data_IF_155911049932
#
_entry.id   IF_155911049932
#
_cell.length_a   1.000
_cell.length_b   1.000
_cell.length_c   1.000
_cell.angle_alpha   90.00
_cell.angle_beta   90.00
_cell.angle_gamma   90.00
#
_symmetry.space_group_name_H-M   'P 1'
#
loop_
_entity.id
_entity.type
_entity.pdbx_description
1 polymer ?
#
# COMPACT_ATOMS: atom_id res chain seq x y z
N UNK A 1 -3.67 -15.65 17.38
CA UNK A 1 -3.81 -14.93 15.70
C UNK A 1 -2.44 -15.48 15.64
N UNK A 2 -2.62 -16.10 14.30
CA UNK A 2 -1.34 -16.15 13.43
C UNK A 2 -0.59 -14.88 12.80
N UNK A 3 0.48 -14.96 12.34
CA UNK A 3 1.37 -14.04 12.41
C UNK A 3 1.14 -13.88 10.58
N UNK A 4 0.68 -13.01 10.14
CA UNK A 4 0.89 -12.56 8.16
C UNK A 4 2.13 -12.49 7.70
N UNK A 5 1.76 -13.40 5.92
CA UNK A 5 2.94 -13.47 5.94
C UNK A 5 3.83 -12.00 5.53
N UNK A 6 2.38 -11.43 5.12
CA UNK A 6 2.73 -9.43 4.75
C UNK A 6 2.25 -8.58 5.35
N UNK A 7 2.89 -7.53 5.34
CA UNK A 7 2.02 -6.44 6.08
C UNK A 7 2.18 -5.36 4.86
N UNK A 8 0.82 -4.53 4.16
CA UNK A 8 0.93 -3.76 3.60
C UNK A 8 0.30 -2.48 4.57
N UNK A 9 1.50 -1.41 4.20
CA UNK A 9 1.41 -0.11 5.23
C UNK A 9 1.17 1.31 4.26
N UNK A 10 -0.21 1.36 4.61
CA UNK A 10 -0.69 2.60 3.49
C UNK A 10 -0.40 4.35 4.40
N UNK A 11 -0.09 5.15 3.45
CA UNK A 11 0.47 6.28 4.61
C UNK A 11 -0.84 7.10 4.37
N UNK A 12 -1.46 6.86 5.30
CA UNK A 12 -2.53 8.00 5.35
C UNK A 12 -2.38 9.36 6.01
N UNK A 13 -1.05 10.06 5.99
CA UNK A 13 -0.60 10.85 6.46
C UNK A 13 -1.04 11.75 8.27
N UNK A 14 -1.52 10.58 9.12
CA UNK A 14 -1.40 10.82 10.35
C UNK A 14 -0.69 12.03 10.82
N UNK A 15 -0.74 12.57 12.12
CA UNK A 15 0.13 13.36 12.38
C UNK A 15 -0.19 13.71 13.77
N UNK A 16 0.28 13.96 14.48
CA UNK A 16 0.01 13.54 16.31
C UNK A 16 -1.05 15.12 16.56
N UNK A 17 -1.81 14.71 17.10
CA UNK A 17 -2.84 15.64 17.63
C UNK A 17 -3.35 16.58 16.38
N UNK A 18 -3.59 16.05 14.87
CA UNK A 18 -3.77 16.80 14.26
C UNK A 18 -4.32 16.08 12.94
N UNK A 19 -5.04 16.68 12.29
CA UNK A 19 -5.97 16.38 11.07
C UNK A 19 -5.29 15.49 10.11
N UNK A 20 -5.50 14.43 9.15
CA UNK A 20 -4.47 13.77 8.24
C UNK A 20 -4.41 14.92 7.48
N UNK A 21 -3.24 15.32 6.66
CA UNK A 21 -2.72 15.88 5.21
C UNK A 21 -1.95 15.80 4.97
N UNK A 22 -2.16 15.73 2.98
CA UNK A 22 -1.25 15.66 2.50
C UNK A 22 -2.05 14.65 1.28
N UNK A 23 -0.96 14.62 0.30
CA UNK A 23 -1.42 13.45 -0.65
C UNK A 23 -1.90 12.24 -0.60
N UNK A 24 -1.10 11.87 0.77
CA UNK A 24 -1.50 10.72 0.60
C UNK A 24 -2.75 9.99 1.14
N UNK A 25 -3.39 10.95 1.78
CA UNK A 25 -4.70 11.50 2.10
C UNK A 25 -5.99 11.74 1.53
N UNK A 26 -4.89 12.54 0.68
CA UNK A 26 -6.37 13.65 0.18
C UNK A 26 -6.57 12.26 -1.11
N UNK A 27 -5.78 11.06 -1.91
CA UNK A 27 -5.58 10.94 -3.26
C UNK A 27 -5.68 9.64 -2.69
N UNK A 28 -6.00 9.00 -1.71
CA UNK A 28 -6.19 7.47 -1.34
C UNK A 28 -7.70 7.41 -0.78
N UNK A 29 -8.75 8.36 -1.22
CA UNK A 29 -9.78 7.52 -0.34
C UNK A 29 -10.73 6.67 -0.85
N UNK A 30 -10.81 6.07 0.09
CA UNK A 30 -11.59 4.09 -0.38
C UNK A 30 -10.28 3.25 -1.15
N UNK A 31 -9.68 3.38 -1.05
CA UNK A 31 -8.41 2.84 -1.76
C UNK A 31 -8.35 1.26 -0.60
N UNK A 32 -8.25 1.91 1.36
CA UNK A 32 -8.04 1.42 1.91
C UNK A 32 -9.17 0.11 2.20
N UNK A 33 -10.11 0.00 1.67
CA UNK A 33 -11.32 -0.99 1.76
C UNK A 33 -11.08 -1.82 0.13
N UNK A 34 -10.69 -1.23 -1.20
CA UNK A 34 -10.79 -1.94 -2.15
C UNK A 34 -8.79 -2.86 -1.77
N UNK A 35 -7.73 -2.62 -1.17
CA UNK A 35 -7.27 -3.33 -0.70
C UNK A 35 -7.36 -4.23 0.14
N UNK A 36 -7.99 -4.23 0.95
CA UNK A 36 -8.69 -5.01 2.04
C UNK A 36 -9.69 -6.26 1.39
N UNK A 37 -11.08 -5.72 0.53
CA UNK A 37 -11.34 -6.51 -0.73
C UNK A 37 -10.66 -7.29 -1.67
N UNK A 38 -9.66 -6.81 -1.81
CA UNK A 38 -8.59 -7.41 -3.29
C UNK A 38 -8.10 -8.28 -2.59
N UNK A 39 -7.51 -8.48 -1.25
CA UNK A 39 -6.77 -9.79 -0.35
C UNK A 39 -7.49 -10.75 -0.18
N UNK A 40 -8.92 -10.15 0.32
CA UNK A 40 -9.70 -11.74 0.42
C UNK A 40 -10.22 -12.53 -0.73
N UNK A 41 -10.33 -11.62 -1.83
CA UNK A 41 -10.72 -12.18 -2.84
C UNK A 41 -10.08 -12.71 -3.46
N UNK A 42 -8.60 -12.79 -3.69
CA UNK A 42 -7.45 -13.55 -3.64
C UNK A 42 -6.87 -14.30 -2.89
N UNK A 43 -7.42 -14.77 -1.36
CA UNK A 43 -7.28 -15.54 -0.77
C UNK A 43 -5.95 -15.40 -0.18
N UNK A 44 -5.14 -14.00 0.23
CA UNK A 44 -4.00 -13.86 0.27
C UNK A 44 -3.84 -13.86 1.73
N UNK A 45 -2.26 -14.27 2.35
CA UNK A 45 -2.04 -14.59 4.15
C UNK A 45 -1.25 -12.94 4.07
N UNK A 46 -1.96 -11.71 3.77
CA UNK A 46 -2.04 -10.43 3.64
C UNK A 46 -2.40 -9.77 4.87
N UNK A 47 -2.43 -8.69 6.03
CA UNK A 47 -2.96 -7.90 6.38
C UNK A 47 -2.46 -6.46 5.76
N UNK A 48 -3.47 -5.55 5.69
CA UNK A 48 -3.49 -3.90 5.40
C UNK A 48 -3.60 -3.06 7.09
N UNK A 49 -2.82 -2.16 6.98
CA UNK A 49 -2.73 -1.37 8.04
C UNK A 49 -2.20 0.24 7.73
N UNK A 50 -3.20 1.02 8.10
CA UNK A 50 -2.58 2.66 7.77
C UNK A 50 -1.59 3.04 8.60
N UNK A 51 -0.78 3.99 8.20
CA UNK A 51 0.47 4.44 8.65
C UNK A 51 0.48 5.72 9.27
N UNK A 52 0.96 6.86 9.96
CA UNK A 52 1.65 8.05 10.28
C UNK A 52 2.19 8.26 8.90
N UNK A 53 2.59 9.49 8.57
CA UNK A 53 3.29 10.34 7.53
C UNK A 53 5.34 9.98 7.54
N UNK A 54 4.96 8.91 5.82
CA UNK A 54 6.16 8.03 6.40
C UNK A 54 7.18 9.13 4.88
N UNK A 55 6.74 10.27 5.51
CA UNK A 55 8.40 11.72 4.36
C UNK A 55 8.39 11.65 3.40
N UNK A 56 7.65 10.49 2.39
CA UNK A 56 7.98 10.84 1.41
C UNK A 56 6.89 11.55 0.69
N UNK A 57 6.14 12.38 0.51
CA UNK A 57 5.00 12.94 0.19
C UNK A 57 5.35 13.64 -1.35
N UNK A 58 6.83 13.71 -1.66
CA UNK A 58 6.94 14.32 -2.99
C UNK A 58 6.89 12.94 -3.95
N UNK A 59 6.50 12.06 -4.04
CA UNK A 59 6.78 11.03 -4.77
C UNK A 59 5.28 10.06 -4.08
N UNK A 60 4.18 10.31 -3.57
CA UNK A 60 3.35 9.81 -2.56
C UNK A 60 2.13 10.27 -3.90
N UNK A 61 0.90 9.20 -3.59
CA UNK A 61 0.83 8.40 -1.90
C UNK A 61 1.56 7.34 -2.45
N UNK A 62 1.83 6.89 -0.65
CA UNK A 62 3.05 5.83 -0.39
C UNK A 62 2.21 4.99 0.26
N UNK A 63 2.93 3.42 -0.23
CA UNK A 63 2.54 1.86 0.31
C UNK A 63 3.89 0.96 0.89
N UNK A 64 3.78 0.38 1.52
CA UNK A 64 5.32 -0.41 1.74
C UNK A 64 4.67 -1.78 2.00
N UNK A 65 5.35 -2.56 1.76
CA UNK A 65 5.09 -4.07 1.97
C UNK A 65 6.60 -4.49 2.80
N UNK A 66 5.81 -5.81 3.71
CA UNK A 66 6.91 -5.75 4.60
C UNK A 66 6.63 -7.31 4.59
N UNK A 67 7.64 -8.22 5.13
CA UNK A 67 8.93 -7.83 5.66
C UNK A 67 10.06 -7.36 4.67
N UNK A 68 9.72 -7.03 3.04
CA UNK A 68 10.30 -7.02 1.70
C UNK A 68 10.84 -6.09 1.93
N UNK A 69 10.58 -4.76 2.49
CA UNK A 69 10.77 -3.35 2.43
C UNK A 69 10.47 -3.00 1.02
N UNK A 70 9.40 -2.89 0.21
CA UNK A 70 9.23 -2.45 -1.04
C UNK A 70 8.29 -1.03 -0.78
N UNK A 71 9.08 -0.01 -1.24
CA UNK A 71 8.41 0.83 -1.09
C UNK A 71 7.67 1.55 -2.30
N UNK A 72 6.31 1.42 -2.89
CA UNK A 72 5.31 1.84 -3.79
C UNK A 72 4.88 3.28 -3.81
N UNK A 73 5.07 4.02 -5.11
CA UNK A 73 4.80 5.69 -5.27
C UNK A 73 3.71 5.48 -5.95
N UNK A 74 2.84 6.81 -6.08
CA UNK A 74 2.22 7.12 -7.09
C UNK A 74 1.01 6.22 -6.61
N UNK A 75 0.44 5.75 -5.64
CA UNK A 75 -0.32 4.37 -5.58
C UNK A 75 -1.84 5.24 -4.84
N UNK A 76 -2.58 5.71 -6.23
CA UNK A 76 -3.41 6.72 -6.29
C UNK A 76 -4.74 6.29 -6.84
N UNK A 77 -4.92 4.54 -7.60
CA UNK A 77 -5.52 4.22 -8.73
C UNK A 77 -5.86 2.92 -8.04
N UNK A 78 -7.02 1.92 -7.97
CA UNK A 78 -7.27 0.73 -8.26
C UNK A 78 -6.34 -0.39 -9.11
N UNK A 79 -6.24 0.54 -10.09
CA UNK A 79 -4.84 -0.33 -10.99
C UNK A 79 -3.40 -0.23 -10.89
N UNK A 80 -3.21 0.51 -9.73
CA UNK A 80 -1.94 0.53 -8.85
C UNK A 80 -2.25 -0.54 -8.06
N UNK A 81 -3.39 -0.60 -7.18
CA UNK A 81 -3.12 -1.61 -6.34
C UNK A 81 -3.30 -2.94 -7.09
N UNK A 82 -4.14 -2.89 -8.28
CA UNK A 82 -4.19 -4.68 -8.64
C UNK A 82 -3.04 -4.93 -9.39
N UNK A 83 -2.17 -3.71 -10.04
CA UNK A 83 -0.29 -4.35 -9.92
C UNK A 83 0.35 -4.77 -8.83
N UNK A 84 0.26 -4.24 -7.39
CA UNK A 84 0.90 -4.88 -6.43
C UNK A 84 0.14 -5.99 -5.85
N UNK A 85 -1.44 -6.58 -5.87
CA UNK A 85 -1.62 -7.54 -5.04
C UNK A 85 -1.73 -8.51 -5.88
N UNK A 86 -1.39 -8.44 -7.23
CA UNK A 86 -1.09 -9.39 -8.53
C UNK A 86 0.25 -9.93 -8.41
N UNK A 87 1.01 -9.13 -8.19
CA UNK A 87 2.59 -9.12 -7.68
C UNK A 87 2.70 -10.10 -6.51
N UNK A 88 2.10 -9.85 -5.66
CA UNK A 88 1.85 -10.67 -3.98
C UNK A 88 1.28 -12.00 -4.21
N UNK A 89 0.28 -12.03 -5.03
CA UNK A 89 0.46 -13.66 -5.11
C UNK A 89 0.49 -14.28 -6.58
N UNK A 90 1.09 -13.92 -7.30
CA UNK A 90 2.97 -14.69 -7.92
C UNK A 90 3.72 -14.57 -7.28
N UNK A 91 4.17 -14.32 -6.22
CA UNK A 91 5.19 -14.58 -5.19
C UNK A 91 6.33 -13.24 -5.86
N UNK A 92 5.88 -12.57 -6.60
CA UNK A 92 7.22 -11.82 -7.44
C UNK A 92 6.32 -9.99 -7.16
N UNK A 93 6.30 -9.59 -5.56
CA UNK A 93 5.58 -8.25 -5.54
C UNK A 93 6.22 -7.04 -6.05
N UNK A 94 7.14 -7.19 -6.63
CA UNK A 94 8.07 -6.31 -7.18
C UNK A 94 8.01 -6.02 -9.09
N UNK A 95 7.92 -7.65 -9.04
CA UNK A 95 7.83 -7.52 -10.70
C UNK A 95 6.49 -7.02 -11.52
N UNK A 96 6.72 -7.67 -12.99
CA UNK A 96 4.79 -7.03 -13.77
C UNK A 96 5.15 -6.09 -13.71
N UNK A 97 3.95 -5.67 -13.50
CA UNK A 97 3.44 -3.96 -13.61
C UNK A 97 3.65 -3.37 -11.74
N UNK A 98 3.68 -3.94 -11.34
CA UNK A 98 4.36 -3.31 -9.84
C UNK A 98 5.12 -2.81 -9.95
N UNK A 99 6.38 -3.14 -10.77
CA UNK A 99 7.40 -2.60 -10.70
C UNK A 99 7.73 -0.95 -10.99
N UNK A 100 6.38 -0.57 -12.30
CA UNK A 100 6.18 0.57 -12.48
C UNK A 100 6.01 1.50 -11.27
N UNK A 101 5.53 1.18 -10.10
CA UNK A 101 5.45 2.15 -8.65
C UNK A 101 6.49 1.55 -7.48
N UNK A 102 7.29 1.22 -8.18
CA UNK A 102 8.28 1.05 -7.26
C UNK A 102 9.15 2.16 -6.81
N UNK A 103 9.40 2.83 -6.02
CA UNK A 103 10.15 3.75 -5.44
C UNK A 103 11.32 4.09 -5.81
N UNK A 104 12.01 3.10 -5.79
CA UNK A 104 13.53 2.49 -6.15
C UNK A 104 13.61 0.95 -6.54
#
# INVERSE_FOLDING_TARGET
>A
MALPEKLILVCQSFRLGKEPKGICHKQTDGLLQYIEEGILDRGLDVQVATTGCLKQCEKGPILVVQPDNLWFKGVNSEEAIDAILDGLEAGEPAGGPAAEYLLS
#
